data_IF_066208626931
#
_entry.id   IF_066208626931
#
_cell.length_a   1.000
_cell.length_b   1.000
_cell.length_c   1.000
_cell.angle_alpha   90.00
_cell.angle_beta   90.00
_cell.angle_gamma   90.00
#
_symmetry.space_group_name_H-M   'P 1'
#
loop_
_entity.id
_entity.type
_entity.pdbx_description
1 polymer ?
#
# COMPACT_ATOMS: atom_id res chain seq x y z
N UNK A 1 22.09 31.32 32.22
CA UNK A 1 21.44 30.58 31.71
C UNK A 1 21.58 28.57 31.93
N UNK A 2 20.74 28.38 32.06
CA UNK A 2 20.92 26.97 32.87
C UNK A 2 21.41 26.08 31.86
N UNK A 3 21.84 24.75 32.49
CA UNK A 3 22.74 23.83 31.57
C UNK A 3 21.45 22.78 30.90
N UNK A 4 20.05 22.66 31.28
CA UNK A 4 19.59 22.33 30.65
C UNK A 4 18.93 22.82 29.15
N UNK A 5 18.98 24.47 29.28
CA UNK A 5 18.37 24.58 28.20
C UNK A 5 19.89 24.51 26.79
N UNK A 6 20.97 24.70 27.39
CA UNK A 6 21.99 23.82 26.29
C UNK A 6 21.64 22.78 25.65
N UNK A 7 21.55 21.98 26.24
CA UNK A 7 21.37 20.53 25.96
C UNK A 7 20.31 19.92 25.06
N UNK A 8 18.96 21.28 25.17
CA UNK A 8 18.11 20.43 24.35
C UNK A 8 18.57 21.55 23.15
N UNK A 9 19.03 22.16 22.99
CA UNK A 9 19.22 23.56 21.60
C UNK A 9 20.64 21.97 20.84
N UNK A 10 20.76 21.76 21.58
CA UNK A 10 22.07 20.84 20.74
C UNK A 10 21.50 19.14 20.12
N UNK A 11 20.64 19.06 21.11
CA UNK A 11 19.60 17.37 20.97
C UNK A 11 18.99 18.31 19.57
N UNK A 12 18.05 19.21 19.41
CA UNK A 12 17.48 20.12 18.17
C UNK A 12 18.90 20.31 17.02
N UNK A 13 19.39 20.99 17.06
CA UNK A 13 20.30 20.99 16.30
C UNK A 13 21.32 19.35 15.60
N UNK A 14 21.51 18.58 16.21
CA UNK A 14 22.04 17.21 15.76
C UNK A 14 20.61 16.48 15.36
N UNK A 15 19.43 16.35 15.46
CA UNK A 15 18.05 16.03 14.84
C UNK A 15 18.01 16.73 13.33
N UNK A 16 17.96 18.38 13.70
CA UNK A 16 18.19 19.18 11.86
C UNK A 16 19.44 18.39 11.16
N UNK A 17 20.94 18.51 11.44
CA UNK A 17 21.65 17.93 11.03
C UNK A 17 21.49 16.22 10.81
N UNK A 18 20.72 15.35 11.00
CA UNK A 18 20.71 13.96 10.45
C UNK A 18 19.55 14.21 9.54
N UNK A 19 18.66 15.15 9.81
CA UNK A 19 17.31 15.09 9.04
C UNK A 19 18.16 15.68 7.41
N UNK A 20 18.70 16.67 7.29
CA UNK A 20 19.61 17.37 6.26
C UNK A 20 20.23 16.54 6.00
N UNK A 21 21.09 15.60 6.41
CA UNK A 21 22.16 14.76 5.69
C UNK A 21 21.30 13.81 5.10
N UNK A 22 20.16 12.85 6.10
CA UNK A 22 19.85 11.77 5.06
C UNK A 22 18.97 12.47 3.98
N UNK A 23 18.17 14.13 4.06
CA UNK A 23 17.82 14.21 3.19
C UNK A 23 18.58 14.34 1.52
N UNK A 24 20.30 15.12 2.00
CA UNK A 24 21.37 14.83 0.57
C UNK A 24 21.77 14.19 0.15
N UNK A 25 21.64 12.92 1.07
CA UNK A 25 22.13 11.76 0.78
C UNK A 25 21.08 11.17 -0.11
N UNK A 26 20.05 11.15 0.40
CA UNK A 26 18.61 10.54 -0.90
C UNK A 26 18.49 11.51 -2.31
N UNK A 27 18.97 12.72 -2.00
CA UNK A 27 19.07 13.72 -3.10
C UNK A 27 20.07 13.43 -3.88
N UNK A 28 21.65 12.70 -3.31
CA UNK A 28 22.70 12.53 -4.14
C UNK A 28 22.34 10.75 -4.37
N UNK A 29 21.60 9.91 -4.25
CA UNK A 29 21.47 9.47 -4.60
C UNK A 29 19.89 8.64 -5.53
N UNK A 30 19.16 9.84 -5.95
CA UNK A 30 18.33 10.40 -6.46
C UNK A 30 19.02 11.09 -7.80
N UNK A 31 20.29 11.51 -7.86
CA UNK A 31 20.84 11.98 -9.15
C UNK A 31 21.44 10.26 -9.54
N UNK A 32 22.39 10.16 -8.65
CA UNK A 32 23.23 8.74 -9.01
C UNK A 32 21.67 7.63 -9.90
N UNK A 33 20.58 7.27 -9.26
CA UNK A 33 20.15 6.48 -9.98
C UNK A 33 19.12 7.04 -11.79
N UNK A 34 18.77 8.17 -11.35
CA UNK A 34 18.70 8.63 -12.87
C UNK A 34 19.68 8.38 -13.53
N UNK A 35 21.12 8.62 -13.20
CA UNK A 35 22.42 8.76 -14.18
C UNK A 35 22.37 6.82 -14.78
N UNK A 36 21.73 5.73 -14.15
CA UNK A 36 22.15 4.45 -14.29
C UNK A 36 21.30 4.28 -15.53
N UNK A 37 20.14 4.78 -15.86
CA UNK A 37 19.21 3.99 -16.48
C UNK A 37 19.28 4.68 -18.50
N UNK A 38 19.49 3.26 -19.05
CA UNK A 38 19.62 3.86 -20.17
C UNK A 38 19.34 4.96 -20.82
N UNK A 39 20.25 5.60 -22.40
CA UNK A 39 19.45 6.80 -22.90
C UNK A 39 18.21 5.91 -23.52
N UNK A 40 16.94 6.94 -23.80
CA UNK A 40 15.86 6.36 -24.47
C UNK A 40 16.20 6.04 -25.78
N UNK A 41 15.43 5.48 -26.58
CA UNK A 41 15.36 4.80 -27.87
C UNK A 41 14.87 5.68 -29.01
N UNK A 42 15.70 5.74 -29.88
CA UNK A 42 15.27 6.44 -31.11
C UNK A 42 14.08 6.20 -32.03
N UNK A 43 13.27 7.38 -32.23
CA UNK A 43 11.77 6.92 -32.95
C UNK A 43 11.91 5.83 -33.72
N UNK A 44 13.03 5.38 -34.19
CA UNK A 44 12.96 4.58 -35.32
C UNK A 44 13.42 2.96 -34.67
N UNK A 45 14.24 2.97 -33.98
CA UNK A 45 14.58 1.87 -33.30
C UNK A 45 13.20 1.68 -32.08
N UNK A 46 12.65 2.62 -31.34
CA UNK A 46 11.20 2.23 -30.79
C UNK A 46 10.01 1.10 -32.27
N UNK A 47 10.02 1.50 -33.11
CA UNK A 47 9.31 1.35 -34.24
C UNK A 47 9.63 -0.09 -34.53
N UNK A 48 11.07 -0.37 -34.76
CA UNK A 48 11.64 -1.75 -34.86
C UNK A 48 10.78 -2.55 -33.74
N UNK A 49 11.56 -2.23 -32.68
CA UNK A 49 11.09 -3.19 -31.73
C UNK A 49 9.27 -3.36 -31.17
N UNK A 50 8.63 -2.55 -31.42
CA UNK A 50 7.76 -2.20 -31.68
C UNK A 50 6.64 -3.85 -32.14
N UNK A 51 7.48 -3.84 -33.68
CA UNK A 51 7.37 -4.65 -35.07
C UNK A 51 7.49 -6.00 -34.29
N UNK A 52 8.73 -6.13 -33.83
CA UNK A 52 8.90 -7.88 -33.13
C UNK A 52 8.03 -7.95 -31.93
N UNK A 53 8.04 -7.22 -31.20
CA UNK A 53 6.97 -7.28 -29.69
C UNK A 53 5.56 -7.83 -30.59
N UNK A 54 5.17 -7.31 -31.58
CA UNK A 54 3.76 -8.07 -32.11
C UNK A 54 4.34 -9.62 -32.67
N UNK A 55 5.49 -9.93 -32.93
CA UNK A 55 5.81 -11.27 -33.66
C UNK A 55 6.00 -12.13 -32.20
N UNK A 56 5.69 -11.71 -31.06
CA UNK A 56 6.12 -12.42 -29.84
C UNK A 56 7.63 -12.44 -29.05
N UNK A 57 8.22 -11.29 -29.73
CA UNK A 57 9.42 -11.36 -29.58
C UNK A 57 9.57 -11.08 -27.85
N UNK A 58 10.34 -11.72 -27.21
CA UNK A 58 10.54 -11.86 -25.60
C UNK A 58 11.54 -10.62 -25.61
N UNK A 59 12.66 -10.42 -26.33
CA UNK A 59 13.51 -9.79 -26.08
C UNK A 59 13.39 -8.39 -26.60
N UNK A 60 12.86 -8.13 -27.12
CA UNK A 60 12.15 -6.89 -27.78
C UNK A 60 11.15 -6.38 -26.85
N UNK A 61 10.21 -6.82 -25.90
CA UNK A 61 9.60 -6.49 -24.85
C UNK A 61 10.47 -6.52 -23.95
N UNK A 62 11.70 -6.80 -23.53
CA UNK A 62 12.77 -6.49 -22.45
C UNK A 62 13.30 -4.84 -22.91
N UNK A 63 13.33 -4.61 -24.16
CA UNK A 63 14.69 -3.47 -24.59
C UNK A 63 13.74 -2.49 -24.10
N UNK A 64 12.27 -2.23 -24.68
CA UNK A 64 11.12 -1.68 -24.21
C UNK A 64 10.85 -1.16 -23.07
N UNK A 65 10.93 -2.33 -22.48
CA UNK A 65 10.87 -1.96 -20.74
C UNK A 65 12.14 -1.33 -20.22
N UNK A 66 13.23 -1.71 -20.31
CA UNK A 66 14.35 -1.10 -19.71
C UNK A 66 14.59 -0.15 -20.58
N UNK A 67 14.63 0.51 -21.90
CA UNK A 67 14.52 2.09 -21.85
C UNK A 67 13.84 3.27 -21.86
N UNK A 68 12.69 2.76 -21.14
CA UNK A 68 11.40 3.27 -20.75
C UNK A 68 11.20 3.62 -18.85
N UNK A 69 12.22 2.95 -18.56
CA UNK A 69 12.40 3.04 -16.72
C UNK A 69 12.24 4.73 -16.60
N UNK A 70 13.51 5.09 -17.47
CA UNK A 70 13.77 6.48 -17.47
C UNK A 70 12.15 7.56 -17.19
N UNK A 71 11.12 7.35 -18.03
CA UNK A 71 10.30 7.69 -17.75
C UNK A 71 9.22 7.60 -16.54
N UNK A 72 9.86 6.33 -16.47
CA UNK A 72 8.77 5.83 -14.87
C UNK A 72 9.67 7.00 -13.70
N UNK A 73 10.64 6.57 -13.72
CA UNK A 73 11.59 7.24 -12.49
C UNK A 73 10.84 9.11 -12.63
N UNK A 74 10.92 9.76 -13.99
CA UNK A 74 10.68 11.29 -14.42
C UNK A 74 9.23 11.03 -14.07
N UNK A 75 8.03 10.32 -13.93
CA UNK A 75 6.50 10.09 -13.83
C UNK A 75 6.71 10.56 -11.92
N UNK A 76 7.32 9.27 -11.35
CA UNK A 76 7.24 8.76 -9.76
C UNK A 76 7.53 9.85 -9.11
N UNK A 77 8.67 11.17 -9.92
CA UNK A 77 9.04 12.21 -8.68
C UNK A 77 7.86 13.24 -8.55
N UNK A 78 7.06 12.96 -9.45
CA UNK A 78 6.29 14.07 -9.91
C UNK A 78 4.62 13.63 -8.23
N UNK A 79 4.49 12.10 -8.33
CA UNK A 79 3.72 11.92 -7.52
C UNK A 79 4.66 11.40 -6.05
N UNK A 80 5.60 11.79 -5.93
CA UNK A 80 6.65 11.36 -3.96
C UNK A 80 6.38 12.54 -3.50
N UNK A 81 5.76 11.98 -2.41
CA UNK A 81 5.19 13.12 -0.91
C UNK A 81 6.89 12.77 0.07
N UNK A 82 7.23 13.71 0.98
CA UNK A 82 7.97 13.13 1.84
C UNK A 82 8.12 12.12 2.33
N UNK A 83 6.72 11.12 2.75
CA UNK A 83 6.27 9.88 3.52
C UNK A 83 6.72 8.80 2.81
N UNK A 84 6.85 8.56 0.90
CA UNK A 84 6.63 7.58 0.51
C UNK A 84 8.00 7.59 0.16
N UNK A 85 8.40 5.88 -0.07
CA UNK A 85 9.70 5.62 -0.46
C UNK A 85 9.99 5.43 -1.99
N UNK A 86 10.75 6.15 -2.35
CA UNK A 86 10.92 6.08 -3.81
C UNK A 86 11.03 4.98 -4.60
N UNK A 87 11.68 3.75 -3.91
CA UNK A 87 11.90 2.71 -4.76
C UNK A 87 10.47 1.42 -4.90
N UNK A 88 9.69 2.09 -3.60
CA UNK A 88 8.56 1.03 -3.75
C UNK A 88 7.48 1.87 -4.99
N UNK A 89 7.44 3.10 -5.12
CA UNK A 89 6.92 3.90 -6.22
C UNK A 89 7.49 3.68 -7.53
N UNK A 90 8.51 3.64 -7.29
CA UNK A 90 9.19 2.76 -8.91
C UNK A 90 9.05 1.67 -9.37
N UNK A 91 8.97 0.44 -8.40
CA UNK A 91 8.47 -0.64 -8.34
C UNK A 91 6.86 -0.88 -9.46
N UNK A 92 5.87 0.04 -8.53
CA UNK A 92 5.11 0.19 -8.75
C UNK A 92 4.53 1.03 -10.03
N UNK A 93 5.63 1.81 -10.70
CA UNK A 93 5.47 2.58 -11.68
C UNK A 93 5.82 1.41 -12.71
N UNK A 94 6.81 0.77 -12.97
CA UNK A 94 7.32 -0.22 -13.82
C UNK A 94 6.22 -1.43 -13.87
N UNK A 95 5.19 -1.63 -12.67
CA UNK A 95 4.20 -2.71 -13.05
C UNK A 95 3.26 -1.99 -14.37
N UNK A 96 2.82 -0.39 -14.27
CA UNK A 96 2.83 -0.32 -14.96
C UNK A 96 2.96 0.34 -16.80
N UNK A 97 4.29 0.61 -16.24
CA UNK A 97 5.22 0.10 -17.96
C UNK A 97 5.14 -1.14 -18.60
N UNK A 98 5.25 -1.86 -17.84
CA UNK A 98 5.07 -3.56 -18.16
C UNK A 98 3.37 -3.57 -19.07
N UNK A 99 2.61 -3.39 -18.24
CA UNK A 99 0.84 -3.43 -18.47
C UNK A 99 0.81 -2.43 -19.71
N UNK A 100 1.95 -1.12 -19.98
CA UNK A 100 1.59 -0.45 -21.33
C UNK A 100 2.27 -0.83 -22.53
N UNK A 101 3.33 -1.77 -22.35
CA UNK A 101 3.93 -1.91 -23.68
C UNK A 101 3.22 -3.40 -24.02
N UNK A 102 2.67 -4.28 -22.90
CA UNK A 102 1.87 -5.57 -23.30
C UNK A 102 0.60 -5.11 -24.24
N UNK A 103 0.08 -4.08 -23.96
CA UNK A 103 -1.17 -3.61 -24.16
C UNK A 103 -1.08 -2.53 -25.66
N UNK A 104 0.06 -1.97 -25.48
CA UNK A 104 0.26 -1.14 -26.54
C UNK A 104 -0.15 -1.28 -27.86
N UNK A 105 -1.53 -0.78 -28.76
CA UNK A 105 -1.78 -0.69 -30.01
C UNK A 105 -0.90 0.31 -30.42
N UNK A 106 -0.12 -0.26 -31.79
CA UNK A 106 -0.02 1.49 -32.91
C UNK A 106 -1.04 1.94 -33.57
N UNK A 107 -1.84 1.30 -33.49
CA UNK A 107 -2.58 1.63 -34.76
C UNK A 107 -4.30 3.10 -33.75
N UNK A 108 -4.25 2.55 -32.58
CA UNK A 108 -4.97 3.40 -31.71
C UNK A 108 -3.98 4.97 -31.06
N UNK A 109 -2.72 4.79 -31.21
CA UNK A 109 -1.90 5.23 -30.13
C UNK A 109 -0.91 5.78 -30.92
N UNK A 110 -0.46 7.53 -30.80
CA UNK A 110 0.45 7.81 -31.89
C UNK A 110 2.14 7.01 -31.31
N UNK A 111 2.30 7.54 -30.05
CA UNK A 111 3.49 7.25 -28.74
C UNK A 111 3.76 6.19 -28.18
N UNK A 112 4.38 5.40 -27.72
CA UNK A 112 4.29 4.24 -26.53
C UNK A 112 5.04 5.49 -25.36
N UNK A 113 5.45 6.45 -25.62
CA UNK A 113 5.98 7.44 -24.40
C UNK A 113 4.57 7.84 -23.35
N UNK A 114 3.77 8.59 -24.38
CA UNK A 114 2.40 8.67 -23.85
C UNK A 114 1.61 8.51 -23.28
N UNK A 115 1.14 6.53 -23.92
CA UNK A 115 0.67 5.92 -23.25
C UNK A 115 1.21 4.99 -22.28
N UNK A 116 2.16 4.81 -22.06
CA UNK A 116 3.07 4.52 -21.14
C UNK A 116 2.80 5.72 -20.25
N UNK A 117 3.35 6.66 -20.05
CA UNK A 117 2.73 7.44 -18.91
C UNK A 117 1.43 7.75 -18.45
N UNK A 118 0.44 7.64 -18.97
CA UNK A 118 -0.96 7.29 -18.25
C UNK A 118 -1.35 6.11 -17.66
N UNK A 119 -0.70 4.68 -18.32
CA UNK A 119 -0.30 3.37 -17.31
C UNK A 119 0.03 3.66 -16.10
N UNK A 120 1.84 4.11 -15.98
CA UNK A 120 1.90 4.30 -14.71
C UNK A 120 1.46 4.98 -14.25
N UNK A 121 0.44 6.41 -14.40
CA UNK A 121 0.01 7.33 -13.96
C UNK A 121 -1.17 6.63 -12.99
N UNK A 122 -1.88 5.83 -13.53
CA UNK A 122 -3.17 5.17 -13.24
C UNK A 122 -2.67 4.21 -12.36
N UNK A 123 -1.49 3.10 -12.47
CA UNK A 123 -0.86 2.52 -11.35
C UNK A 123 -0.58 3.56 -10.41
N UNK A 124 0.64 4.20 -10.19
CA UNK A 124 0.82 5.38 -9.16
C UNK A 124 -0.65 5.46 -8.19
N UNK A 125 -1.51 6.25 -8.63
CA UNK A 125 -2.64 6.47 -8.25
C UNK A 125 -3.49 5.83 -7.74
N UNK A 126 -3.53 4.19 -8.14
CA UNK A 126 -4.44 3.26 -7.67
C UNK A 126 -3.67 3.00 -6.06
N UNK A 127 -2.46 2.84 -6.00
CA UNK A 127 -1.09 2.86 -5.26
C UNK A 127 -1.63 3.23 -4.39
N UNK A 128 -1.44 5.02 -4.51
CA UNK A 128 -1.66 6.00 -3.23
C UNK A 128 -2.89 6.14 -2.76
N UNK A 129 -4.00 5.70 -3.22
CA UNK A 129 -5.52 5.66 -3.25
C UNK A 129 -5.67 4.61 -2.01
N UNK A 130 -4.85 3.26 -2.39
CA UNK A 130 -5.20 1.97 -1.45
C UNK A 130 -4.61 2.68 -0.34
N UNK A 131 -3.14 3.02 -0.24
CA UNK A 131 -2.32 3.24 1.01
C UNK A 131 -3.02 3.98 2.20
N UNK A 132 -3.84 5.51 1.33
CA UNK A 132 -4.52 6.49 2.08
C UNK A 132 -5.37 5.71 2.71
N UNK A 133 -6.29 4.71 2.44
CA UNK A 133 -7.15 3.70 3.00
C UNK A 133 -7.05 2.99 4.65
N UNK A 134 -5.43 2.46 3.93
CA UNK A 134 -4.71 1.51 5.24
C UNK A 134 -4.17 2.43 6.05
N UNK A 135 -3.64 3.79 5.78
CA UNK A 135 -3.32 4.95 6.75
C UNK A 135 -4.31 5.01 7.87
N UNK A 136 -5.58 4.62 7.91
CA UNK A 136 -6.61 4.82 8.67
C UNK A 136 -6.80 3.67 9.56
N UNK A 137 -6.22 2.52 9.87
CA UNK A 137 -5.92 1.45 10.20
C UNK A 137 -4.88 1.72 11.54
N UNK A 138 -5.53 1.60 12.63
CA UNK A 138 -4.33 1.15 13.60
C UNK A 138 -4.04 -0.10 13.79
N UNK A 139 -3.20 -0.25 14.02
CA UNK A 139 -2.53 -1.53 15.13
C UNK A 139 -3.12 -2.10 16.36
N UNK A 140 -3.64 -3.33 16.34
CA UNK A 140 -4.44 -3.60 18.11
C UNK A 140 -3.47 -3.82 19.08
N UNK A 141 -2.25 -3.78 18.26
CA UNK A 141 -1.39 -3.88 19.42
C UNK A 141 -0.40 -2.01 20.18
N UNK A 142 -0.62 -1.58 19.20
CA UNK A 142 -0.37 -0.23 19.34
C UNK A 142 -1.12 -0.18 20.85
N UNK A 143 0.25 0.98 21.69
CA UNK A 143 0.18 1.38 23.27
C UNK A 143 -0.83 2.32 22.68
N UNK A 144 -2.21 2.45 23.86
CA UNK A 144 -2.86 3.53 23.56
C UNK A 144 -2.37 4.20 24.90
N UNK A 145 -1.78 3.87 25.97
CA UNK A 145 -1.85 4.14 27.05
C UNK A 145 -1.12 3.98 27.98
N UNK A 146 -0.71 3.77 29.47
CA UNK A 146 0.01 3.59 30.54
C UNK A 146 -0.34 3.24 32.01
N UNK A 147 -0.67 2.14 32.06
CA UNK A 147 -1.74 1.98 33.55
C UNK A 147 -0.88 2.55 34.99
N UNK A 148 -1.32 3.12 35.67
CA UNK A 148 -0.95 3.74 37.09
C UNK A 148 0.64 2.68 37.52
N UNK A 149 0.42 2.00 37.29
CA UNK A 149 2.05 0.69 37.56
C UNK A 149 2.46 0.76 36.54
N UNK A 150 2.48 1.85 35.22
CA UNK A 150 3.50 1.68 34.30
C UNK A 150 3.61 0.27 32.81
N UNK A 151 2.67 -0.10 33.07
CA UNK A 151 2.47 -0.94 32.09
C UNK A 151 1.56 -0.39 30.94
N UNK A 152 2.24 -0.46 29.69
CA UNK A 152 1.55 -0.60 28.56
C UNK A 152 0.24 -1.14 28.44
N UNK A 153 -1.20 0.31 28.05
CA UNK A 153 -2.25 -0.91 27.53
C UNK A 153 -2.39 -0.57 26.32
N UNK A 154 -2.39 -1.63 25.56
CA UNK A 154 -2.83 -2.21 24.14
C UNK A 154 -4.24 -1.68 23.74
N UNK A 155 -4.43 -1.42 22.28
CA UNK A 155 -5.63 -1.55 21.90
C UNK A 155 -6.56 -2.62 21.95
N UNK A 156 -6.04 -3.58 22.00
CA UNK A 156 -6.47 -4.97 21.85
C UNK A 156 -7.76 -5.39 23.34
N UNK A 157 -6.92 -4.30 24.46
CA UNK A 157 -7.50 -4.97 25.96
C UNK A 157 -8.06 -4.33 26.38
N UNK A 158 -8.66 -3.16 25.24
CA UNK A 158 -9.95 -2.25 25.55
C UNK A 158 -11.47 -2.80 24.58
N UNK A 159 -10.68 -3.24 23.49
CA UNK A 159 -11.82 -3.83 22.54
C UNK A 159 -12.56 -4.82 23.40
N UNK A 160 -13.71 -4.65 23.77
CA UNK A 160 -14.75 -5.85 23.94
C UNK A 160 -14.93 -6.91 22.87
N UNK A 161 -14.93 -7.94 23.32
CA UNK A 161 -15.15 -9.15 22.38
C UNK A 161 -16.89 -9.15 21.75
N UNK A 162 -17.82 -9.15 21.13
CA UNK A 162 -18.67 -8.63 20.72
C UNK A 162 -19.65 -10.05 20.91
N UNK A 163 -19.12 -11.18 21.91
CA UNK A 163 -19.39 -12.17 21.99
C UNK A 163 -20.23 -12.25 23.42
N UNK A 164 -21.18 -12.72 23.50
CA UNK A 164 -22.11 -12.71 25.06
C UNK A 164 -21.21 -13.65 26.25
N UNK A 165 -21.57 -12.65 27.18
CA UNK A 165 -20.36 -13.34 28.24
C UNK A 165 -21.04 -14.80 28.40
N UNK A 166 -19.81 -15.97 28.96
CA UNK A 166 -20.32 -17.19 28.99
C UNK A 166 -21.10 -17.41 30.02
N UNK A 167 -21.41 -16.89 31.00
CA UNK A 167 -22.85 -16.72 31.78
C UNK A 167 -24.50 -16.74 31.01
N UNK A 168 -24.12 -15.79 30.24
CA UNK A 168 -25.25 -15.50 29.48
C UNK A 168 -25.42 -16.80 28.60
N UNK A 169 -24.28 -16.88 27.81
CA UNK A 169 -24.22 -18.13 26.72
C UNK A 169 -25.05 -19.39 27.59
N UNK A 170 -24.71 -20.06 28.68
CA UNK A 170 -24.85 -21.40 29.38
C UNK A 170 -26.62 -20.67 29.90
N UNK A 171 -26.98 -19.20 30.03
CA UNK A 171 -28.37 -19.36 30.44
C UNK A 171 -29.50 -18.96 29.70
N UNK A 172 -28.79 -19.10 27.96
CA UNK A 172 -29.27 -18.86 26.93
C UNK A 172 -29.62 -20.41 26.61
N UNK A 173 -28.66 -21.46 26.64
CA UNK A 173 -28.53 -22.76 26.39
C UNK A 173 -29.55 -23.77 27.66
N UNK A 174 -29.65 -23.36 28.50
CA UNK A 174 -30.88 -24.04 29.60
C UNK A 174 -32.21 -23.04 29.19
N UNK A 175 -32.50 -21.82 28.87
CA UNK A 175 -33.49 -21.51 28.92
C UNK A 175 -34.51 -22.24 26.99
N UNK A 176 -33.29 -22.06 26.10
CA UNK A 176 -33.80 -22.49 25.20
C UNK A 176 -33.90 -24.45 25.27
N UNK A 177 -33.53 -25.31 25.91
CA UNK A 177 -33.50 -26.51 26.55
C UNK A 177 -34.94 -26.85 27.11
N UNK A 178 -34.93 -25.70 28.00
CA UNK A 178 -36.38 -25.67 28.82
C UNK A 178 -37.37 -25.24 27.99
N UNK A 179 -37.16 -24.37 27.06
CA UNK A 179 -38.11 -24.13 25.99
C UNK A 179 -38.79 -25.20 25.22
N UNK A 180 -37.92 -26.31 24.67
CA UNK A 180 -38.16 -27.32 23.72
C UNK A 180 -38.74 -28.57 24.20
N UNK A 181 -38.45 -28.35 26.06
CA UNK A 181 -38.89 -29.74 26.92
C UNK A 181 -40.36 -29.26 26.71
N UNK A 182 -41.05 -27.87 26.51
CA UNK A 182 -42.20 -27.31 27.29
C UNK A 182 -42.86 -27.45 25.99
N UNK A 183 -42.36 -27.06 24.58
CA UNK A 183 -42.82 -27.25 23.65
C UNK A 183 -43.31 -28.56 22.82
N UNK A 184 -42.69 -29.73 24.22
CA UNK A 184 -42.92 -30.86 23.49
C UNK A 184 -44.28 -31.68 24.24
N UNK A 185 -44.35 -31.01 25.45
CA UNK A 185 -45.33 -31.13 26.29
C UNK A 185 -46.94 -30.35 26.28
N UNK A 186 -46.70 -29.34 25.77
CA UNK A 186 -47.84 -28.14 25.44
C UNK A 186 -48.40 -28.48 23.87
N UNK A 187 -47.55 -28.79 23.27
CA UNK A 187 -48.32 -28.76 21.84
C UNK A 187 -48.87 -29.92 21.31
N UNK A 188 -49.72 -30.14 20.53
CA UNK A 188 -50.37 -31.16 19.39
C UNK A 188 -49.57 -31.63 18.61
N UNK A 189 -49.66 -33.26 17.77
CA UNK A 189 -48.79 -33.19 16.82
C UNK A 189 -48.75 -32.54 16.10
N UNK A 190 -50.06 -32.14 15.49
CA UNK A 190 -50.42 -31.29 14.28
C UNK A 190 -49.48 -30.30 14.58
N UNK A 191 -49.64 -29.23 16.03
CA UNK A 191 -48.52 -28.38 15.77
C UNK A 191 -47.22 -28.40 16.04
N UNK A 192 -47.03 -29.32 16.14
CA UNK A 192 -45.49 -29.71 16.29
C UNK A 192 -44.70 -30.05 14.82
N UNK A 193 -45.58 -29.87 13.59
CA UNK A 193 -45.37 -30.05 12.26
C UNK A 193 -45.08 -28.55 11.57
N UNK A 194 -45.76 -27.61 12.20
CA UNK A 194 -45.75 -26.09 11.53
C UNK A 194 -44.54 -24.99 12.16
N UNK A 195 -44.11 -25.70 13.49
CA UNK A 195 -43.30 -24.74 14.39
C UNK A 195 -41.78 -25.59 14.13
#
# INVERSE_FOLDING_TARGET
>A
MTPLTKNRRLKKERHFLRIFYIRCIKSALRCLFLRTFPKPLTAEEERYYLHRLRQGDKEARRILIEYNLRLVAHIVKKYQSAEDDMEELISIGTIGLIKSVDTFNHEKASKLATYAARCVENELLMYLRAKKKYMKESSYYEPIGTDKEGNEIQLLDIIESGEPEALEQIGLKDNTAKMYQFLEKVLTPRERQVI
#
